data_IF_245686403122
#
_entry.id   IF_245686403122
#
_cell.length_a   1.000
_cell.length_b   1.000
_cell.length_c   1.000
_cell.angle_alpha   90.00
_cell.angle_beta   90.00
_cell.angle_gamma   90.00
#
_symmetry.space_group_name_H-M   'P 1'
#
loop_
_entity.id
_entity.type
_entity.pdbx_description
1 polymer ?
#
# COMPACT_ATOMS: atom_id res chain seq x y z
N UNK A 1 -24.86 -24.02 -7.38
CA UNK A 1 -25.16 -22.93 -8.31
C UNK A 1 -24.89 -21.62 -7.42
N UNK A 2 -23.44 -20.93 -7.83
CA UNK A 2 -23.53 -19.85 -7.10
C UNK A 2 -24.36 -18.65 -8.19
N UNK A 3 -24.90 -17.88 -6.60
CA UNK A 3 -25.45 -16.64 -7.44
C UNK A 3 -24.54 -15.33 -7.01
N UNK A 4 -24.56 -14.68 -8.48
CA UNK A 4 -24.12 -13.18 -7.62
C UNK A 4 -24.94 -12.14 -7.41
N UNK A 5 -24.70 -11.49 -6.25
CA UNK A 5 -25.45 -10.45 -5.66
C UNK A 5 -24.66 -9.08 -5.46
N UNK A 6 -24.96 -7.80 -6.11
CA UNK A 6 -24.45 -6.48 -6.06
C UNK A 6 -24.64 -6.31 -4.36
N UNK A 7 -23.88 -6.17 -3.58
CA UNK A 7 -23.88 -5.19 -2.68
C UNK A 7 -23.89 -3.74 -2.28
N UNK A 8 -25.05 -2.82 -2.34
CA UNK A 8 -24.93 -1.97 -3.06
C UNK A 8 -25.97 -1.31 -1.87
N UNK A 9 -26.58 -1.65 -0.71
CA UNK A 9 -26.88 -1.39 0.26
C UNK A 9 -25.81 -1.60 1.84
N UNK A 10 -26.20 -0.19 2.24
CA UNK A 10 -25.34 -0.44 3.87
C UNK A 10 -24.83 -1.97 4.71
N UNK A 11 -26.41 -2.86 4.32
CA UNK A 11 -25.87 -4.07 5.33
C UNK A 11 -25.11 -4.93 4.49
N UNK A 12 -25.27 -4.97 3.11
CA UNK A 12 -24.58 -5.94 2.42
C UNK A 12 -22.95 -5.20 2.35
N UNK A 13 -22.48 -4.05 2.37
CA UNK A 13 -21.41 -3.50 1.90
C UNK A 13 -20.64 -4.00 3.35
N UNK A 14 -21.46 -4.07 4.32
CA UNK A 14 -20.64 -4.33 5.89
C UNK A 14 -20.30 -6.03 5.79
N UNK A 15 -21.55 -6.70 5.22
CA UNK A 15 -21.09 -7.98 5.12
C UNK A 15 -19.57 -8.47 3.66
N UNK A 16 -20.10 -7.91 2.50
CA UNK A 16 -18.54 -7.70 1.80
C UNK A 16 -17.34 -7.24 2.74
N UNK A 17 -17.36 -6.43 3.34
CA UNK A 17 -15.92 -5.82 4.27
C UNK A 17 -15.87 -6.99 5.07
N UNK A 18 -16.63 -7.48 6.06
CA UNK A 18 -16.57 -8.90 6.79
C UNK A 18 -16.02 -10.25 6.03
N UNK A 19 -16.53 -10.46 5.45
CA UNK A 19 -16.20 -11.53 4.83
C UNK A 19 -14.52 -12.17 4.64
N UNK A 20 -13.59 -11.40 4.28
CA UNK A 20 -12.19 -11.87 4.12
C UNK A 20 -11.85 -11.74 6.10
N UNK A 21 -12.34 -10.83 6.77
CA UNK A 21 -12.51 -11.22 8.08
C UNK A 21 -12.33 -12.44 8.55
N UNK A 22 -13.59 -13.05 8.08
CA UNK A 22 -14.20 -14.17 8.25
C UNK A 22 -13.82 -15.37 7.78
N UNK A 23 -13.48 -15.62 6.47
CA UNK A 23 -12.42 -16.26 5.66
C UNK A 23 -11.34 -16.81 6.09
N UNK A 24 -10.27 -15.47 6.76
CA UNK A 24 -8.88 -15.60 6.83
C UNK A 24 -9.08 -15.60 9.12
N UNK A 25 -9.93 -16.01 9.35
CA UNK A 25 -9.96 -15.63 11.13
C UNK A 25 -8.79 -16.65 11.87
N UNK A 26 -8.54 -17.81 11.05
CA UNK A 26 -7.48 -18.85 11.60
C UNK A 26 -6.10 -18.49 10.72
N UNK A 27 -6.27 -17.82 9.99
CA UNK A 27 -4.53 -17.32 9.38
C UNK A 27 -4.06 -16.79 9.92
N UNK A 28 -2.96 -17.39 10.54
CA UNK A 28 -1.28 -16.64 11.44
C UNK A 28 -1.08 -15.65 10.75
N UNK A 29 -1.15 -15.50 8.91
CA UNK A 29 -0.55 -14.36 8.46
C UNK A 29 -1.15 -13.20 8.07
N UNK A 30 -2.60 -13.37 8.06
CA UNK A 30 -3.53 -12.32 7.74
C UNK A 30 -3.57 -11.42 8.77
N UNK A 31 -3.77 -9.83 8.11
CA UNK A 31 -3.76 -8.54 9.22
C UNK A 31 -5.40 -8.32 8.75
N UNK A 32 -6.33 -8.42 10.17
CA UNK A 32 -7.97 -8.12 9.77
C UNK A 32 -8.02 -6.72 9.23
N UNK A 33 -8.71 -6.43 8.45
CA UNK A 33 -8.96 -5.02 8.12
C UNK A 33 -10.07 -4.44 9.21
N UNK A 34 -9.80 -3.08 9.10
CA UNK A 34 -10.71 -2.32 10.70
C UNK A 34 -11.85 -2.07 9.75
N UNK A 35 -13.26 -2.45 10.43
CA UNK A 35 -14.29 -1.91 9.19
C UNK A 35 -14.97 -0.78 9.25
N UNK A 36 -14.49 0.20 9.89
CA UNK A 36 -14.82 1.62 10.13
C UNK A 36 -14.16 2.23 8.55
N UNK A 37 -13.03 1.75 9.18
CA UNK A 37 -11.91 2.65 7.69
C UNK A 37 -12.37 1.95 6.48
N UNK A 38 -12.78 0.79 5.91
CA UNK A 38 -12.90 0.29 4.70
C UNK A 38 -14.62 1.12 4.57
N UNK A 39 -15.64 0.98 5.66
CA UNK A 39 -16.61 1.76 5.55
C UNK A 39 -16.48 3.39 5.05
N UNK A 40 -15.60 3.77 5.50
CA UNK A 40 -14.96 5.22 5.13
C UNK A 40 -14.73 5.02 3.53
N UNK A 41 -13.19 4.51 3.31
CA UNK A 41 -12.71 4.23 2.07
C UNK A 41 -13.64 3.37 0.78
N UNK A 42 -14.81 3.03 0.95
CA UNK A 42 -15.97 2.62 0.14
C UNK A 42 -17.30 3.95 0.41
N UNK A 43 -17.00 4.91 0.52
CA UNK A 43 -18.13 5.81 0.79
C UNK A 43 -17.95 7.24 0.01
N UNK A 44 -18.55 7.14 -1.41
CA UNK A 44 -18.65 8.23 -2.03
C UNK A 44 -18.47 9.77 -1.63
N UNK A 45 -19.22 9.89 -0.04
CA UNK A 45 -19.20 11.15 -0.24
C UNK A 45 -17.95 11.51 0.99
N UNK A 46 -16.99 10.34 1.18
CA UNK A 46 -15.80 10.90 2.51
C UNK A 46 -14.59 10.76 1.33
N UNK A 47 -14.28 9.48 0.27
CA UNK A 47 -13.43 9.01 -0.34
C UNK A 47 -13.05 10.06 -1.46
N UNK A 48 -12.32 11.25 -1.93
CA UNK A 48 -12.26 11.37 -3.10
C UNK A 48 -12.43 11.08 -4.64
N UNK A 49 -11.80 9.32 -4.09
CA UNK A 49 -11.73 8.65 -5.44
C UNK A 49 -12.51 8.61 -6.58
N UNK A 50 -14.05 8.62 -5.66
CA UNK A 50 -15.03 8.61 -6.45
C UNK A 50 -15.50 9.70 -7.45
N UNK A 51 -15.03 10.99 -7.57
CA UNK A 51 -15.07 11.93 -8.19
C UNK A 51 -14.43 11.50 -9.46
N UNK A 52 -13.56 10.15 -9.65
CA UNK A 52 -13.41 10.23 -10.85
C UNK A 52 -13.20 8.24 -11.22
N UNK A 53 -13.59 7.69 -10.20
CA UNK A 53 -13.48 5.97 -10.17
C UNK A 53 -15.16 5.62 -9.69
N UNK A 54 -15.52 5.07 -10.79
CA UNK A 54 -16.99 4.07 -10.30
C UNK A 54 -16.77 2.86 -9.47
N UNK A 55 -17.50 2.55 -8.63
CA UNK A 55 -17.30 0.91 -7.98
C UNK A 55 -18.39 0.13 -8.22
N UNK A 56 -18.59 -1.29 -8.53
CA UNK A 56 -19.10 -2.13 -7.60
C UNK A 56 -18.64 -3.21 -7.12
N UNK A 57 -19.39 -3.54 -6.04
CA UNK A 57 -19.21 -4.43 -5.47
C UNK A 57 -19.90 -5.74 -5.48
N UNK A 58 -19.55 -6.97 -5.54
CA UNK A 58 -20.24 -8.43 -5.97
C UNK A 58 -20.18 -9.08 -4.94
N UNK A 59 -21.27 -9.86 -4.43
CA UNK A 59 -20.98 -11.20 -3.55
C UNK A 59 -21.30 -12.51 -4.17
N UNK A 60 -20.34 -13.78 -4.30
CA UNK A 60 -20.52 -14.91 -4.52
C UNK A 60 -21.68 -15.77 -3.53
N UNK A 61 -23.07 -15.97 -3.64
CA UNK A 61 -23.70 -16.75 -2.58
C UNK A 61 -24.48 -18.08 -3.14
N UNK A 62 -23.96 -19.12 -1.97
CA UNK A 62 -24.37 -20.34 -1.68
C UNK A 62 -25.16 -20.82 -0.84
N UNK A 63 -26.22 -21.27 -0.82
CA UNK A 63 -27.09 -21.93 0.03
C UNK A 63 -27.28 -20.69 1.24
N UNK A 64 -27.75 -19.38 0.88
CA UNK A 64 -27.42 -18.38 1.22
C UNK A 64 -26.36 -17.78 2.26
N UNK A 65 -25.21 -18.50 1.60
CA UNK A 65 -23.79 -17.73 2.82
C UNK A 65 -23.40 -17.46 1.63
N UNK A 66 -22.15 -16.75 1.80
CA UNK A 66 -21.57 -15.70 1.18
C UNK A 66 -19.71 -16.92 1.21
N UNK A 67 -19.62 -16.84 -0.03
CA UNK A 67 -18.77 -18.13 -0.81
C UNK A 67 -17.59 -17.26 -1.21
N UNK A 68 -17.63 -15.82 -1.85
CA UNK A 68 -16.66 -15.18 -2.02
C UNK A 68 -16.97 -13.62 -2.29
N UNK A 69 -16.16 -12.53 -3.19
CA UNK A 69 -16.09 -11.32 -3.06
C UNK A 69 -15.25 -10.57 -3.89
N UNK A 70 -15.92 -10.14 -4.81
CA UNK A 70 -14.99 -8.89 -5.39
C UNK A 70 -15.81 -7.46 -5.94
N UNK A 71 -14.75 -6.61 -5.72
CA UNK A 71 -14.90 -4.91 -6.52
C UNK A 71 -14.46 -5.35 -8.04
N UNK A 72 -15.37 -4.21 -8.43
CA UNK A 72 -14.89 -3.54 -9.59
C UNK A 72 -14.60 -2.26 -9.58
N UNK A 73 -13.41 -1.62 -10.17
CA UNK A 73 -13.19 -0.14 -10.16
C UNK A 73 -13.32 0.59 -11.62
N UNK A 74 -14.06 0.99 -11.98
CA UNK A 74 -13.84 2.08 -13.33
C UNK A 74 -12.49 2.91 -12.77
N UNK A 75 -11.72 3.45 -13.49
CA UNK A 75 -11.19 5.09 -13.45
C UNK A 75 -10.33 5.32 -14.52
N UNK A 76 -11.38 6.39 -14.41
CA UNK A 76 -11.51 6.89 -15.81
C UNK A 76 -10.53 7.78 -16.13
N UNK A 77 -9.71 7.91 -14.78
CA UNK A 77 -8.42 9.09 -14.92
C UNK A 77 -7.40 8.17 -15.10
N UNK A 78 -7.33 6.83 -14.78
CA UNK A 78 -5.89 6.16 -15.01
C UNK A 78 -6.32 5.74 -16.22
N UNK A 79 -7.45 4.86 -16.85
CA UNK A 79 -7.47 5.10 -18.28
C UNK A 79 -7.49 6.21 -19.40
N UNK A 80 -7.53 7.36 -18.91
CA UNK A 80 -6.96 8.70 -19.91
C UNK A 80 -5.57 8.68 -19.92
N UNK A 81 -4.88 8.99 -18.53
CA UNK A 81 -3.86 9.47 -18.51
C UNK A 81 -2.33 7.80 -19.07
N UNK A 82 -2.95 6.58 -19.08
CA UNK A 82 -2.38 5.94 -19.22
C UNK A 82 -2.90 5.54 -20.62
N UNK A 83 -3.90 6.07 -21.37
CA UNK A 83 -4.62 4.95 -22.60
C UNK A 83 -4.45 4.15 -22.91
N UNK A 84 -5.54 3.44 -21.61
CA UNK A 84 -6.19 2.21 -21.88
C UNK A 84 -7.47 2.31 -21.62
N UNK A 85 -8.33 1.08 -21.52
CA UNK A 85 -9.25 0.69 -21.44
C UNK A 85 -10.05 -0.50 -20.47
N UNK A 86 -9.07 -0.19 -19.10
CA UNK A 86 -9.13 -1.35 -18.39
C UNK A 86 -10.32 -0.96 -17.48
N UNK A 87 -10.75 -1.79 -16.69
CA UNK A 87 -11.27 -2.42 -15.20
C UNK A 87 -10.99 -2.93 -14.56
N UNK A 88 -10.47 -2.12 -13.08
CA UNK A 88 -9.56 -2.90 -11.89
C UNK A 88 -10.75 -3.86 -11.28
N UNK A 89 -9.84 -5.04 -10.89
CA UNK A 89 -10.26 -6.25 -9.82
C UNK A 89 -9.86 -5.40 -8.23
N UNK A 90 -10.66 -5.73 -7.47
CA UNK A 90 -9.97 -5.21 -6.15
C UNK A 90 -10.90 -5.99 -4.89
N UNK A 91 -10.39 -6.02 -3.88
CA UNK A 91 -11.42 -6.45 -2.85
C UNK A 91 -11.40 -8.14 -2.94
N UNK A 92 -10.64 -8.52 -3.75
CA UNK A 92 -10.81 -10.31 -4.17
C UNK A 92 -10.92 -11.24 -3.14
N UNK A 93 -11.91 -11.40 -2.75
CA UNK A 93 -11.75 -13.00 -1.93
C UNK A 93 -12.83 -14.01 -1.78
N UNK A 94 -12.23 -15.44 -1.92
CA UNK A 94 -13.15 -16.48 -2.65
C UNK A 94 -12.56 -18.28 -2.06
N UNK A 95 -13.58 -18.83 -1.28
CA UNK A 95 -13.20 -19.97 -1.20
C UNK A 95 -12.86 -20.76 -2.18
N UNK A 96 -11.65 -21.51 -1.80
CA UNK A 96 -10.99 -22.35 -3.03
C UNK A 96 -12.41 -23.50 -3.88
N UNK A 97 -12.85 -22.80 -4.67
CA UNK A 97 -13.94 -22.78 -5.49
C UNK A 97 -14.08 -22.45 -7.12
N UNK A 98 -13.57 -23.18 -8.25
CA UNK A 98 -13.88 -22.39 -9.73
C UNK A 98 -15.17 -21.86 -10.40
N UNK A 99 -16.30 -22.88 -9.67
CA UNK A 99 -17.32 -21.90 -9.88
C UNK A 99 -17.47 -20.72 -9.40
N UNK A 100 -16.91 -20.37 -7.54
CA UNK A 100 -17.14 -19.25 -7.31
C UNK A 100 -15.98 -18.04 -7.63
N UNK A 101 -14.83 -18.68 -8.92
CA UNK A 101 -13.74 -17.58 -8.77
C UNK A 101 -14.17 -17.28 -10.40
N UNK A 102 -15.22 -18.05 -11.28
CA UNK A 102 -15.32 -17.80 -12.44
C UNK A 102 -16.78 -17.03 -12.54
N UNK A 103 -17.61 -17.68 -11.66
CA UNK A 103 -19.00 -16.14 -11.62
C UNK A 103 -18.77 -14.89 -11.02
N UNK A 104 -17.48 -14.86 -9.91
CA UNK A 104 -17.09 -12.98 -9.48
C UNK A 104 -16.67 -12.47 -10.35
N UNK A 105 -15.39 -12.83 -11.45
CA UNK A 105 -14.43 -12.89 -12.44
C UNK A 105 -15.30 -12.41 -13.85
N UNK A 106 -16.17 -12.96 -13.76
CA UNK A 106 -17.25 -12.94 -15.15
C UNK A 106 -18.32 -11.58 -14.91
N UNK A 107 -18.41 -11.48 -13.33
CA UNK A 107 -19.10 -10.21 -13.14
C UNK A 107 -18.59 -9.14 -13.41
N UNK A 108 -17.53 -8.96 -12.99
CA UNK A 108 -16.21 -7.60 -13.38
C UNK A 108 -16.35 -7.60 -14.67
N UNK A 109 -15.58 -8.98 -15.36
CA UNK A 109 -15.64 -8.55 -17.20
C UNK A 109 -16.80 -8.03 -17.63
N UNK A 110 -17.76 -8.63 -17.44
CA UNK A 110 -19.30 -8.35 -17.73
C UNK A 110 -19.35 -6.47 -17.94
N UNK A 111 -19.26 -6.07 -16.61
CA UNK A 111 -19.30 -4.76 -16.28
C UNK A 111 -18.33 -3.46 -16.38
N UNK A 112 -17.13 -4.48 -17.17
CA UNK A 112 -15.80 -3.67 -18.03
C UNK A 112 -16.46 -3.75 -19.16
N UNK A 113 -17.04 -4.86 -20.12
CA UNK A 113 -17.65 -4.57 -21.52
C UNK A 113 -19.18 -3.53 -21.87
N UNK A 114 -20.00 -3.66 -20.37
CA UNK A 114 -21.16 -2.59 -20.42
C UNK A 114 -20.62 -1.45 -20.67
N UNK A 115 -19.48 -0.86 -19.95
CA UNK A 115 -18.86 0.22 -19.89
C UNK A 115 -17.50 0.73 -20.94
N UNK A 116 -17.27 -0.47 -21.73
CA UNK A 116 -16.50 -0.32 -23.01
C UNK A 116 -15.00 -0.17 -22.81
N UNK A 117 -14.92 -1.14 -22.24
CA UNK A 117 -13.62 -1.47 -21.37
C UNK A 117 -13.35 -3.16 -21.81
N UNK A 118 -11.95 -2.92 -22.28
CA UNK A 118 -11.08 -4.21 -22.91
C UNK A 118 -10.52 -5.38 -22.31
N UNK A 119 -9.67 -4.82 -20.87
CA UNK A 119 -9.27 -5.27 -20.53
C UNK A 119 -9.29 -5.85 -19.01
N UNK A 120 -9.49 -6.46 -18.25
CA UNK A 120 -9.35 -6.75 -16.62
C UNK A 120 -7.79 -6.86 -16.09
N UNK A 121 -7.53 -5.70 -14.97
CA UNK A 121 -6.33 -5.58 -14.14
C UNK A 121 -6.64 -5.67 -12.98
N UNK A 122 -5.86 -6.39 -12.39
CA UNK A 122 -5.81 -6.27 -10.81
C UNK A 122 -4.78 -7.44 -10.25
N UNK A 123 -5.43 -7.31 -8.88
CA UNK A 123 -6.05 -6.55 -7.85
C UNK A 123 -5.24 -5.22 -7.68
N UNK A 124 -5.98 -4.26 -7.70
CA UNK A 124 -5.52 -2.58 -7.45
C UNK A 124 -6.90 -2.06 -6.98
N UNK A 125 -6.26 -0.93 -6.38
CA UNK A 125 -7.55 -0.32 -5.67
C UNK A 125 -7.85 1.74 -6.63
N UNK A 126 -7.81 2.14 -5.84
CA UNK A 126 -8.30 3.79 -6.49
C UNK A 126 -7.31 3.98 -7.01
N UNK A 127 -5.77 4.38 -6.43
CA UNK A 127 -4.74 4.98 -6.65
C UNK A 127 -3.52 4.21 -5.86
N UNK A 128 -2.18 4.70 -6.16
CA UNK A 128 -1.41 4.07 -5.75
C UNK A 128 -0.90 4.09 -3.88
N UNK A 129 -2.04 4.90 -3.70
CA UNK A 129 -1.62 4.99 -2.26
C UNK A 129 -2.81 4.02 -1.59
N UNK A 130 -3.47 3.48 -1.88
CA UNK A 130 -4.28 2.21 -1.68
C UNK A 130 -3.21 0.40 -1.88
N UNK A 131 -3.79 -0.33 -1.64
CA UNK A 131 -3.70 -2.34 -1.84
C UNK A 131 -3.41 -2.70 -3.03
N UNK A 132 -2.11 -3.10 -3.68
CA UNK A 132 -1.41 -3.44 -5.39
C UNK A 132 -1.12 -4.47 -4.94
N UNK A 133 -1.81 -5.65 -5.66
CA UNK A 133 -1.00 -7.01 -6.35
C UNK A 133 -1.35 -7.89 -5.34
N UNK A 134 -2.12 -9.29 -5.43
CA UNK A 134 -2.04 -10.21 -4.93
C UNK A 134 -0.64 -11.18 -4.94
N UNK A 135 -0.45 -11.74 -3.42
CA UNK A 135 0.46 -11.94 -3.15
C UNK A 135 0.72 -13.41 -3.69
N UNK A 136 2.11 -13.65 -4.32
CA UNK A 136 2.28 -15.23 -5.25
C UNK A 136 4.08 -15.66 -4.21
N UNK A 137 4.14 -14.94 -3.83
CA UNK A 137 5.30 -15.83 -2.80
C UNK A 137 5.31 -14.87 -1.69
N UNK A 138 5.67 -15.77 -0.98
CA UNK A 138 6.18 -15.72 1.03
C UNK A 138 4.87 -15.79 1.65
N UNK A 139 4.01 -16.61 1.39
CA UNK A 139 2.75 -17.03 2.10
C UNK A 139 2.83 -17.20 3.53
N UNK A 140 4.02 -17.82 3.99
CA UNK A 140 4.24 -18.04 5.10
C UNK A 140 4.16 -17.14 6.39
N UNK A 141 5.10 -15.46 5.38
CA UNK A 141 5.38 -14.46 6.01
C UNK A 141 4.19 -13.75 6.34
N UNK A 142 4.08 -12.96 7.13
CA UNK A 142 2.87 -12.10 8.10
C UNK A 142 2.76 -10.96 7.15
N UNK A 143 1.18 -10.27 6.62
CA UNK A 143 1.13 -9.66 5.99
C UNK A 143 1.43 -8.24 6.59
N UNK A 144 0.76 -7.24 5.74
CA UNK A 144 1.49 -5.87 6.29
C UNK A 144 0.05 -5.61 5.82
N UNK A 145 -0.54 -4.43 7.02
CA UNK A 145 -1.37 -3.81 7.31
C UNK A 145 -2.14 -3.15 6.01
N UNK A 146 -0.73 -2.67 4.70
CA UNK A 146 -1.17 -1.99 3.69
C UNK A 146 -1.12 -2.53 3.03
N UNK A 147 -1.05 -3.83 2.63
CA UNK A 147 -0.96 -5.03 1.36
C UNK A 147 -2.85 -6.17 1.87
N UNK A 148 -2.54 -6.62 0.30
CA UNK A 148 -3.44 -8.05 0.29
C UNK A 148 -2.90 -8.92 0.67
N UNK A 149 -4.01 -9.93 1.39
CA UNK A 149 -3.05 -11.28 1.68
C UNK A 149 -4.30 -12.57 0.77
N UNK A 150 -3.89 -13.14 0.39
CA UNK A 150 -4.93 -14.36 -0.35
C UNK A 150 -4.16 -15.77 0.08
N UNK A 151 -4.69 -16.54 -0.11
CA UNK A 151 -4.67 -18.20 -0.30
C UNK A 151 -3.30 -18.36 -1.53
N UNK A 152 -2.83 -19.32 -1.43
CA UNK A 152 -1.56 -19.45 -2.09
C UNK A 152 -2.76 -19.94 -3.69
N UNK A 153 -3.52 -20.77 -3.55
CA UNK A 153 -4.83 -20.99 -4.64
C UNK A 153 -5.39 -20.15 -5.60
N UNK A 154 -5.53 -19.04 -5.07
CA UNK A 154 -5.76 -17.76 -5.93
C UNK A 154 -4.66 -17.81 -7.15
N UNK A 155 -3.41 -17.71 -7.20
CA UNK A 155 -2.37 -17.56 -8.25
C UNK A 155 -2.55 -19.26 -9.43
N UNK A 156 -3.43 -19.77 -8.33
CA UNK A 156 -3.69 -21.12 -9.92
C UNK A 156 -5.27 -20.63 -10.53
N UNK A 157 -5.93 -20.17 -9.43
CA UNK A 157 -7.09 -19.71 -10.57
C UNK A 157 -6.96 -18.58 -11.23
N UNK A 158 -6.05 -17.74 -10.77
CA UNK A 158 -5.66 -16.44 -12.10
C UNK A 158 -5.35 -17.59 -13.45
N UNK A 159 -4.38 -18.25 -13.18
CA UNK A 159 -3.55 -18.96 -14.56
C UNK A 159 -4.31 -19.51 -15.29
N UNK A 160 -5.78 -20.54 -14.35
CA UNK A 160 -6.83 -21.08 -15.27
C UNK A 160 -7.28 -20.24 -15.88
N UNK A 161 -7.75 -19.01 -15.16
CA UNK A 161 -8.94 -18.15 -16.03
C UNK A 161 -8.46 -17.05 -17.42
N UNK A 162 -6.84 -17.80 -17.57
CA UNK A 162 -5.93 -16.85 -18.36
C UNK A 162 -5.60 -15.91 -18.46
N UNK A 163 -5.75 -15.50 -17.03
CA UNK A 163 -4.91 -13.94 -16.84
C UNK A 163 -3.02 -14.23 -16.42
N UNK A 164 -2.68 -13.45 -17.08
CA UNK A 164 -1.00 -13.15 -17.22
C UNK A 164 -0.65 -12.03 -16.29
N UNK A 165 0.97 -11.71 -15.88
CA UNK A 165 1.65 -10.90 -15.00
C UNK A 165 1.12 -9.46 -16.05
N UNK A 166 1.01 -8.59 -15.62
CA UNK A 166 1.07 -7.25 -15.59
C UNK A 166 2.16 -6.33 -15.12
N UNK A 167 2.70 -6.69 -14.38
CA UNK A 167 3.56 -6.40 -13.25
C UNK A 167 3.88 -6.76 -11.88
N UNK A 168 5.20 -7.15 -11.62
CA UNK A 168 5.34 -7.75 -9.84
C UNK A 168 5.60 -6.43 -9.11
N UNK A 169 5.60 -6.50 -7.56
CA UNK A 169 6.33 -5.92 -6.58
C UNK A 169 7.10 -6.79 -5.81
N UNK A 170 8.03 -6.13 -5.12
CA UNK A 170 8.71 -7.34 -4.36
C UNK A 170 8.41 -6.21 -2.80
N UNK A 171 8.92 -7.20 -1.66
CA UNK A 171 9.09 -6.40 -0.43
C UNK A 171 10.76 -6.97 0.22
N UNK A 172 10.73 -6.26 0.99
CA UNK A 172 11.69 -6.62 2.06
C UNK A 172 12.11 -6.42 3.03
N UNK A 173 12.11 -6.90 4.13
CA UNK A 173 12.53 -6.79 5.55
C UNK A 173 14.35 -6.10 5.62
N UNK A 174 14.17 -5.25 6.71
CA UNK A 174 15.38 -4.54 6.43
C UNK A 174 15.81 -4.43 7.97
N UNK A 175 17.14 -4.72 8.48
CA UNK A 175 16.97 -4.68 9.69
C UNK A 175 18.07 -3.56 10.17
N UNK A 176 17.08 -2.25 11.34
CA UNK A 176 17.46 -1.31 11.61
C UNK A 176 19.16 -1.00 11.54
N UNK A 177 19.88 -2.22 12.08
CA UNK A 177 21.39 -2.38 12.74
C UNK A 177 22.27 -1.96 11.27
N UNK A 178 22.68 -1.01 10.79
CA UNK A 178 23.96 -1.14 9.97
C UNK A 178 24.54 -1.87 9.84
N UNK A 179 25.60 -2.26 8.67
CA UNK A 179 26.68 -3.29 9.10
C UNK A 179 27.80 -3.07 9.02
N UNK A 180 27.98 -1.22 9.47
CA UNK A 180 29.40 -0.71 9.75
C UNK A 180 28.83 0.99 10.08
N UNK A 181 28.14 1.41 11.41
CA UNK A 181 27.55 2.46 11.75
C UNK A 181 28.22 3.81 11.27
N UNK A 182 29.89 3.72 11.93
CA UNK A 182 30.50 4.15 12.19
C UNK A 182 31.21 4.77 10.65
N UNK A 183 31.28 3.72 9.53
CA UNK A 183 31.52 4.27 8.27
C UNK A 183 30.56 4.57 7.47
N UNK A 184 29.24 4.64 7.50
CA UNK A 184 27.83 5.09 7.21
C UNK A 184 28.24 6.39 7.72
N UNK A 185 27.94 6.56 8.73
CA UNK A 185 27.91 7.80 9.46
C UNK A 185 28.86 9.15 9.20
N UNK A 186 29.95 8.52 8.85
CA UNK A 186 31.16 9.68 7.71
C UNK A 186 30.87 9.51 6.70
N UNK A 187 30.44 8.61 6.02
CA UNK A 187 30.05 9.07 4.42
C UNK A 187 28.85 9.95 3.98
N UNK A 188 27.91 9.62 5.31
CA UNK A 188 26.39 10.82 5.55
C UNK A 188 27.28 12.30 5.78
N UNK A 189 28.26 12.54 6.43
CA UNK A 189 28.68 13.33 6.99
C UNK A 189 28.96 14.16 5.63
N UNK A 190 29.77 13.45 5.04
CA UNK A 190 30.72 14.38 4.20
C UNK A 190 29.88 14.95 2.81
N UNK A 191 28.71 13.87 2.78
CA UNK A 191 27.35 14.18 1.52
C UNK A 191 26.48 15.32 2.25
N UNK A 192 26.52 15.52 3.54
CA UNK A 192 25.67 16.42 3.42
C UNK A 192 26.70 18.05 3.63
N UNK A 193 28.11 18.01 4.21
CA UNK A 193 28.85 18.86 3.69
C UNK A 193 29.19 19.43 2.49
N UNK A 194 29.57 18.25 1.70
CA UNK A 194 29.77 18.32 0.16
C UNK A 194 28.89 19.66 -0.63
N UNK A 195 27.33 18.81 -0.41
CA UNK A 195 26.48 19.31 -1.06
C UNK A 195 25.41 20.61 -0.17
N UNK A 196 26.34 20.69 0.53
CA UNK A 196 25.29 21.81 2.03
C UNK A 196 23.60 21.34 1.69
N UNK A 197 23.73 19.96 2.22
CA UNK A 197 22.29 19.62 2.75
C UNK A 197 21.85 20.14 3.98
N UNK A 198 20.40 20.20 4.59
CA UNK A 198 19.77 20.56 5.66
C UNK A 198 18.75 19.18 5.98
N UNK A 199 19.07 18.32 6.82
CA UNK A 199 18.25 17.59 7.67
C UNK A 199 17.40 18.64 8.16
N UNK A 200 16.06 18.39 8.23
CA UNK A 200 15.03 19.20 8.95
C UNK A 200 14.38 18.42 9.84
N UNK A 201 14.79 18.61 11.51
CA UNK A 201 14.21 18.05 11.86
C UNK A 201 13.03 18.27 13.11
N UNK A 202 11.28 17.84 12.36
CA UNK A 202 10.42 18.17 13.11
C UNK A 202 9.86 17.80 14.45
N UNK A 203 9.67 18.73 15.17
CA UNK A 203 9.11 18.44 16.81
C UNK A 203 7.91 18.22 17.05
N UNK A 204 6.80 18.53 15.90
CA UNK A 204 5.13 18.33 16.42
C UNK A 204 4.24 18.37 14.69
N UNK A 205 3.47 17.53 14.92
CA UNK A 205 2.39 17.56 13.81
C UNK A 205 2.20 18.80 13.34
N UNK A 206 2.26 19.86 14.01
CA UNK A 206 2.19 21.28 13.39
C UNK A 206 2.95 22.16 12.32
N UNK A 207 4.48 21.28 12.84
CA UNK A 207 5.70 21.63 12.05
C UNK A 207 5.63 20.87 11.09
N UNK A 208 4.78 19.71 11.04
CA UNK A 208 4.97 19.14 9.61
C UNK A 208 4.35 19.74 8.33
N UNK A 209 2.92 20.28 9.09
CA UNK A 209 2.06 20.75 7.97
C UNK A 209 2.48 21.90 7.15
N UNK A 210 3.18 22.81 7.05
CA UNK A 210 4.22 23.83 6.17
C UNK A 210 4.83 22.75 5.08
N UNK A 211 5.05 21.50 5.24
CA UNK A 211 5.80 20.77 4.69
C UNK A 211 4.99 19.69 3.48
N UNK A 212 3.60 19.57 3.68
CA UNK A 212 2.49 18.57 3.35
C UNK A 212 2.52 18.59 1.80
N UNK A 213 2.14 20.00 1.28
CA UNK A 213 2.44 20.58 -0.06
C UNK A 213 3.39 20.18 -0.91
N UNK A 214 4.81 20.30 0.07
CA UNK A 214 5.78 19.67 -0.68
C UNK A 214 6.19 18.51 -0.54
N UNK A 215 5.81 17.81 -0.01
CA UNK A 215 6.22 16.12 0.18
C UNK A 215 5.16 16.15 -0.91
N UNK A 216 3.83 16.19 -1.23
CA UNK A 216 3.09 15.63 -2.14
C UNK A 216 4.06 15.96 -4.10
N UNK A 217 4.16 17.47 -3.73
CA UNK A 217 4.66 17.96 -4.86
C UNK A 217 6.12 17.17 -5.14
N UNK A 218 6.83 16.57 -4.30
CA UNK A 218 8.13 15.43 -4.44
C UNK A 218 7.57 14.34 -4.83
N UNK A 219 6.52 14.10 -4.50
CA UNK A 219 6.04 12.40 -4.76
C UNK A 219 5.55 12.48 -6.18
N UNK A 220 4.36 13.47 -6.15
CA UNK A 220 3.92 13.66 -7.61
C UNK A 220 4.95 13.49 -8.61
N UNK A 221 6.17 14.11 -8.52
CA UNK A 221 7.43 14.33 -9.31
C UNK A 221 8.07 13.79 -9.78
N UNK A 222 8.46 12.49 -8.74
CA UNK A 222 8.93 11.59 -8.11
C UNK A 222 8.54 9.96 -8.87
N UNK A 223 7.10 10.32 -8.75
CA UNK A 223 6.26 8.79 -9.02
C UNK A 223 5.65 8.70 -10.38
N UNK A 224 5.39 10.08 -10.79
CA UNK A 224 4.58 10.03 -12.23
C UNK A 224 4.30 9.32 -13.45
N UNK A 225 6.13 8.35 -13.51
CA UNK A 225 6.52 7.67 -14.18
C UNK A 225 6.33 5.92 -13.87
N UNK A 226 6.04 5.96 -12.60
CA UNK A 226 5.52 4.77 -12.16
C UNK A 226 4.23 4.64 -12.38
N UNK A 227 4.59 2.47 -12.46
CA UNK A 227 2.88 1.54 -13.24
C UNK A 227 2.03 2.56 -12.42
N UNK A 228 0.81 2.66 -13.30
CA UNK A 228 -0.60 3.14 -12.48
C UNK A 228 -0.80 4.41 -11.88
N UNK A 229 0.65 4.69 -12.07
CA UNK A 229 0.30 6.05 -11.27
C UNK A 229 -0.55 7.54 -11.42
N UNK A 230 -1.35 7.64 -11.33
CA UNK A 230 -2.39 8.95 -10.93
C UNK A 230 -1.83 10.20 -10.40
N UNK A 231 -2.04 11.61 -10.50
CA UNK A 231 -1.47 12.49 -9.62
C UNK A 231 -3.22 12.55 -8.83
N UNK A 232 -2.60 13.00 -7.80
CA UNK A 232 -3.97 13.09 -6.78
C UNK A 232 -3.99 14.48 -7.00
N UNK A 233 -5.54 14.77 -6.39
CA UNK A 233 -5.93 16.16 -6.35
C UNK A 233 -6.08 16.86 -5.17
N UNK A 234 -6.31 18.11 -4.79
CA UNK A 234 -5.65 18.60 -3.39
C UNK A 234 -7.04 18.20 -2.91
N UNK A 235 -8.12 17.66 -2.61
CA UNK A 235 -9.10 16.48 -2.22
C UNK A 235 -8.50 15.62 -1.48
N UNK A 236 -7.90 14.83 -2.63
CA UNK A 236 -7.25 13.33 -2.00
C UNK A 236 -5.77 13.46 -1.42
N UNK A 237 -4.86 14.61 -1.31
CA UNK A 237 -4.04 14.65 -0.61
C UNK A 237 -4.46 15.47 0.85
N UNK A 238 -5.68 16.19 0.87
CA UNK A 238 -6.29 16.51 2.29
C UNK A 238 -6.68 14.73 2.79
N UNK A 239 -7.45 14.42 2.03
CA UNK A 239 -8.09 13.28 2.63
C UNK A 239 -6.62 12.04 3.26
N UNK A 240 -5.98 11.78 1.95
CA UNK A 240 -4.94 10.90 2.88
C UNK A 240 -4.01 11.62 3.95
N UNK A 241 -3.70 12.95 4.01
CA UNK A 241 -3.03 13.55 5.00
C UNK A 241 -4.05 13.00 6.45
N UNK A 242 -5.20 13.45 6.41
CA UNK A 242 -5.62 13.27 7.52
C UNK A 242 -5.82 11.60 7.85
N UNK A 243 -5.50 10.57 7.26
CA UNK A 243 -5.07 9.45 7.51
C UNK A 243 -3.66 8.95 8.41
N UNK A 244 -2.82 9.64 7.26
CA UNK A 244 -1.18 9.36 7.64
C UNK A 244 -0.75 10.17 8.83
N UNK A 245 -1.56 11.03 8.94
CA UNK A 245 -1.05 12.17 10.25
C UNK A 245 -1.95 11.65 11.58
N UNK A 246 -2.77 10.24 11.69
CA UNK A 246 -2.91 10.03 13.08
C UNK A 246 -2.06 8.30 12.86
N UNK A 247 -1.15 8.23 12.24
CA UNK A 247 -0.47 6.88 12.45
C UNK A 247 1.39 7.44 12.73
N UNK A 248 1.41 8.95 12.27
CA UNK A 248 2.47 9.77 12.10
C UNK A 248 3.34 9.29 13.68
N UNK A 249 4.54 9.20 13.02
CA UNK A 249 5.32 9.08 14.45
C UNK A 249 6.82 10.07 13.98
N UNK A 250 6.96 11.09 14.45
CA UNK A 250 8.23 12.10 13.85
C UNK A 250 9.39 11.28 13.77
N UNK A 251 9.45 10.66 14.80
CA UNK A 251 10.90 10.29 14.81
C UNK A 251 11.63 9.17 13.57
N UNK A 252 10.35 9.10 12.77
CA UNK A 252 10.28 7.74 11.86
C UNK A 252 10.31 8.82 10.43
N UNK A 253 10.52 10.31 10.28
CA UNK A 253 9.61 11.26 9.41
C UNK A 253 11.22 11.51 8.84
N UNK A 254 11.88 11.61 7.65
CA UNK A 254 13.45 12.26 7.41
C UNK A 254 13.10 12.92 5.94
N UNK A 255 13.14 14.48 5.99
CA UNK A 255 13.31 15.33 5.61
C UNK A 255 14.47 15.99 5.67
N UNK A 256 14.90 15.92 3.77
CA UNK A 256 15.98 16.66 3.53
C UNK A 256 16.16 18.43 2.86
N UNK A 257 16.26 18.92 2.73
CA UNK A 257 16.67 20.25 2.21
C UNK A 257 17.97 20.45 1.55
N UNK A 258 17.67 21.32 0.48
CA UNK A 258 19.13 22.19 0.04
C UNK A 258 19.58 23.19 0.77
N UNK A 259 20.69 24.14 -0.11
CA UNK A 259 20.82 25.19 0.16
C UNK A 259 19.51 26.41 0.10
N UNK A 260 19.09 25.98 -0.62
CA UNK A 260 17.86 27.10 -1.21
C UNK A 260 16.50 26.94 0.06
N UNK A 261 17.10 26.06 0.51
CA UNK A 261 15.37 25.86 1.35
C UNK A 261 14.44 24.61 0.62
N UNK A 262 14.91 24.39 -0.37
CA UNK A 262 13.68 23.58 -1.20
C UNK A 262 13.73 22.18 -0.58
N UNK A 263 12.90 21.07 -0.07
CA UNK A 263 12.80 20.05 -0.24
C UNK A 263 13.09 19.51 -1.39
N UNK A 264 14.54 18.24 -1.07
CA UNK A 264 15.08 17.63 -1.87
C UNK A 264 15.18 16.24 -1.74
N UNK A 265 14.98 15.84 -0.31
CA UNK A 265 14.27 14.10 -0.09
C UNK A 265 13.39 14.11 1.18
N UNK A 266 12.82 12.87 0.95
CA UNK A 266 11.75 13.22 2.32
C UNK A 266 11.54 11.09 2.15
N UNK A 267 11.52 10.75 3.42
CA UNK A 267 11.43 9.44 3.95
C UNK A 267 10.10 9.66 4.83
N UNK A 268 8.89 8.55 4.79
CA UNK A 268 7.78 8.15 6.02
C UNK A 268 7.64 6.77 6.32
N UNK A 269 8.14 6.34 6.84
CA UNK A 269 8.01 5.62 7.60
C UNK A 269 7.16 5.55 8.64
N UNK A 270 6.64 4.14 9.11
CA UNK A 270 5.17 4.43 10.33
C UNK A 270 5.09 2.86 11.20
N UNK A 271 5.10 3.46 12.18
CA UNK A 271 4.47 2.10 13.08
C UNK A 271 4.13 1.08 12.48
N UNK A 272 4.41 -0.28 12.63
CA UNK A 272 3.90 -1.36 11.79
C UNK A 272 2.63 -1.51 12.57
N UNK A 273 1.91 -2.01 11.86
CA UNK A 273 -0.15 -2.22 12.56
C UNK A 273 -0.10 -3.72 12.65
N UNK A 274 0.32 -4.29 11.89
CA UNK A 274 0.18 -5.79 11.60
C UNK A 274 -0.44 -6.90 13.14
N UNK A 275 0.47 -6.66 14.02
CA UNK A 275 0.37 -7.44 15.22
C UNK A 275 -0.82 -6.49 16.07
N UNK A 276 -1.18 -5.32 16.19
CA UNK A 276 -1.56 -4.77 17.04
C UNK A 276 -3.25 -5.16 16.13
N UNK A 277 -3.72 -4.48 15.03
CA UNK A 277 -4.62 -5.61 13.95
C UNK A 277 -4.82 -6.63 14.17
N UNK A 278 -4.16 -7.57 14.24
CA UNK A 278 -4.88 -9.38 15.09
C UNK A 278 -4.97 -8.99 16.36
N UNK A 279 -3.98 -8.33 17.20
CA UNK A 279 -4.68 -8.55 18.76
C UNK A 279 -5.85 -8.01 18.65
N UNK A 280 -6.48 -6.88 18.04
CA UNK A 280 -8.18 -6.44 18.35
C UNK A 280 -9.12 -7.28 17.17
N UNK A 281 -8.49 -8.12 16.29
CA UNK A 281 -9.33 -8.10 15.55
C UNK A 281 -10.23 -7.50 14.37
N UNK A 282 -8.85 -6.32 14.61
CA UNK A 282 -9.39 -4.64 13.81
C UNK A 282 -10.45 -3.58 14.24
N UNK A 283 -10.67 -4.28 15.58
CA UNK A 283 -11.68 -3.55 16.71
C UNK A 283 -10.86 -2.57 17.52
N UNK A 284 -11.59 -0.97 17.27
CA UNK A 284 -11.03 -0.33 18.03
C UNK A 284 -11.55 0.37 19.30
N UNK A 285 -13.20 -0.29 19.38
CA UNK A 285 -14.06 -0.02 20.35
C UNK A 285 -14.60 -1.00 21.32
N UNK A 286 -14.69 -1.02 22.61
CA UNK A 286 -14.66 -0.40 23.31
C UNK A 286 -12.81 0.28 23.74
N UNK A 287 -11.88 -1.08 23.81
CA UNK A 287 -10.59 -0.81 24.17
C UNK A 287 -9.30 -0.99 23.45
N UNK A 288 -9.91 -1.34 21.90
CA UNK A 288 -8.73 -1.79 20.95
C UNK A 288 -7.88 -0.39 20.22
N UNK A 289 -8.52 0.81 20.51
CA UNK A 289 -7.62 1.94 20.67
C UNK A 289 -6.60 2.13 21.51
N UNK A 290 -6.56 1.74 22.75
CA UNK A 290 -5.28 1.24 23.94
C UNK A 290 -4.22 1.08 22.74
N UNK A 291 -4.07 -0.20 22.79
CA UNK A 291 -2.92 -0.87 22.24
C UNK A 291 -2.53 -0.22 21.30
N UNK A 292 -3.50 0.36 19.72
CA UNK A 292 -3.06 1.07 19.02
C UNK A 292 -2.11 2.13 19.31
N UNK A 293 -2.90 3.14 20.14
CA UNK A 293 -1.93 4.21 20.45
C UNK A 293 -0.36 3.76 21.27
N UNK A 294 -0.70 2.87 21.54
CA UNK A 294 0.96 2.15 22.34
C UNK A 294 1.51 1.97 21.49
N UNK A 295 1.21 1.22 20.17
CA UNK A 295 1.70 0.63 19.27
C UNK A 295 2.79 1.54 18.20
N UNK A 296 1.64 2.75 18.09
CA UNK A 296 1.92 4.56 17.09
C UNK A 296 3.12 4.64 17.99
N UNK A 297 3.43 4.94 19.60
CA UNK A 297 4.09 5.30 20.62
C UNK A 297 5.43 4.79 20.39
N UNK A 298 5.40 3.58 20.76
CA UNK A 298 6.29 2.33 20.73
C UNK A 298 6.38 1.21 19.79
N UNK A 299 6.37 1.59 18.76
CA UNK A 299 6.28 0.38 18.07
C UNK A 299 7.58 -0.59 18.01
N UNK A 300 7.78 -2.19 17.53
CA UNK A 300 8.73 -2.99 17.82
C UNK A 300 8.92 -3.02 16.58
N UNK A 301 8.33 -2.67 15.20
CA UNK A 301 9.22 -2.57 13.78
C UNK A 301 8.40 -1.70 13.17
N UNK A 302 9.14 -1.18 11.95
CA UNK A 302 8.10 -0.05 11.40
C UNK A 302 7.61 -0.64 9.85
N UNK A 303 6.47 -0.46 8.83
CA UNK A 303 6.48 -0.49 8.09
C UNK A 303 7.10 1.19 7.23
N UNK A 304 7.62 0.74 6.10
CA UNK A 304 8.42 1.77 4.96
C UNK A 304 6.97 2.26 3.63
N UNK A 305 6.57 3.10 4.02
CA UNK A 305 5.66 3.80 2.95
C UNK A 305 6.35 4.47 2.10
N UNK A 306 6.91 5.64 2.16
CA UNK A 306 6.98 6.65 0.73
C UNK A 306 8.85 6.90 1.36
N UNK A 307 9.20 6.79 -0.04
CA UNK A 307 10.62 7.37 -0.01
C UNK A 307 10.94 8.12 -1.33
N UNK A 308 11.24 9.09 -1.66
CA UNK A 308 11.51 10.28 -2.40
C UNK A 308 12.67 10.68 -2.42
N UNK A 309 13.07 10.83 -3.59
CA UNK A 309 14.65 11.58 -3.92
C UNK A 309 14.18 12.36 -5.16
N UNK A 310 13.93 14.03 -5.18
CA UNK A 310 14.36 14.44 -6.36
C UNK A 310 15.18 14.27 -6.93
N UNK A 311 14.90 13.89 -8.70
CA UNK A 311 15.96 13.33 -9.78
C UNK A 311 17.46 14.28 -9.97
N UNK A 312 17.53 15.36 -9.78
CA UNK A 312 18.48 16.06 -9.66
C UNK A 312 19.58 15.43 -8.93
N UNK A 313 19.37 15.15 -7.71
CA UNK A 313 20.00 14.70 -6.39
C UNK A 313 20.20 13.47 -6.63
N UNK A 314 20.11 12.62 -7.77
CA UNK A 314 20.43 10.73 -7.57
C UNK A 314 21.88 11.03 -7.89
N UNK A 315 22.14 9.60 -7.09
CA UNK A 315 23.65 9.39 -6.64
C UNK A 315 24.45 10.53 -6.00
N UNK A 316 23.87 10.97 -5.41
CA UNK A 316 24.47 12.34 -4.19
C UNK A 316 24.83 11.55 -3.44
N UNK A 317 24.13 10.37 -3.01
CA UNK A 317 24.18 9.92 -1.39
C UNK A 317 22.97 9.81 -0.90
N UNK A 318 22.54 11.42 -1.19
CA UNK A 318 21.14 11.82 -0.28
C UNK A 318 19.94 10.93 0.38
N UNK A 319 19.92 9.71 -0.32
CA UNK A 319 18.77 8.62 -0.21
C UNK A 319 19.79 8.07 1.10
N UNK A 320 20.75 7.77 1.20
CA UNK A 320 21.78 7.14 2.04
C UNK A 320 22.00 8.07 3.28
N UNK A 321 21.63 8.94 3.23
CA UNK A 321 21.31 10.01 4.44
C UNK A 321 20.38 10.06 5.30
N UNK A 322 19.34 10.43 3.87
CA UNK A 322 17.74 10.04 4.58
C UNK A 322 17.72 9.05 5.59
N UNK A 323 18.24 7.69 4.63
CA UNK A 323 18.00 6.23 5.36
C UNK A 323 18.46 6.38 6.85
N UNK A 324 19.92 6.35 7.07
CA UNK A 324 20.77 7.21 8.24
C UNK A 324 19.86 7.72 8.85
N UNK A 325 19.38 8.55 8.69
CA UNK A 325 18.77 9.50 10.10
C UNK A 325 17.66 9.13 10.30
N UNK A 326 16.49 8.20 9.82
CA UNK A 326 15.64 7.70 10.15
C UNK A 326 16.01 6.31 10.71
N UNK A 327 16.71 5.49 10.34
CA UNK A 327 17.26 4.10 11.14
C UNK A 327 18.39 4.06 12.24
N UNK A 328 18.78 5.65 12.26
CA UNK A 328 19.47 6.11 13.48
C UNK A 328 18.46 6.12 14.67
N UNK A 329 17.91 6.54 14.69
CA UNK A 329 16.53 7.49 15.53
C UNK A 329 15.51 5.98 15.89
N UNK A 330 16.02 4.93 15.31
CA UNK A 330 14.61 3.70 14.94
C UNK A 330 15.88 2.70 15.84
N UNK A 331 16.97 2.81 15.93
CA UNK A 331 18.20 2.03 16.72
C UNK A 331 17.83 2.80 18.18
N UNK A 332 17.99 4.10 18.13
CA UNK A 332 17.64 4.77 19.71
C UNK A 332 16.59 4.17 20.33
N UNK A 333 15.29 3.88 19.47
CA UNK A 333 13.84 3.59 20.05
C UNK A 333 13.66 1.96 20.57
N UNK A 334 14.80 1.69 19.76
CA UNK A 334 15.14 -0.32 20.22
C UNK A 334 13.81 -0.87 19.02
N UNK A 335 13.86 -0.23 17.49
CA UNK A 335 13.20 -0.76 16.44
C UNK A 335 14.02 -2.29 16.14
N UNK A 336 13.26 -3.16 16.05
CA UNK A 336 14.15 -4.33 15.04
C UNK A 336 14.27 -4.27 13.63
N UNK A 337 13.59 -3.87 13.37
CA UNK A 337 13.36 -3.94 11.45
C UNK A 337 12.00 -3.03 11.11
N UNK A 338 12.46 -2.66 9.64
CA UNK A 338 11.14 -1.71 9.19
C UNK A 338 11.19 -3.26 7.77
N UNK A 339 9.49 -3.38 7.46
CA UNK A 339 9.33 -4.15 6.21
C UNK A 339 9.18 -2.94 5.17
N UNK A 340 9.25 -3.28 4.02
CA UNK A 340 9.21 -2.11 2.93
C UNK A 340 7.74 -2.61 2.67
N UNK A 341 6.99 -1.13 1.85
CA UNK A 341 5.78 -1.46 1.05
C UNK A 341 6.15 -2.25 -0.37
N UNK A 342 5.31 -2.31 -1.26
CA UNK A 342 5.45 -2.93 -2.22
C UNK A 342 6.38 -2.26 -3.16
N UNK A 343 7.69 -2.78 -3.90
CA UNK A 343 8.22 -1.74 -4.52
C UNK A 343 8.13 -2.29 -5.93
N UNK A 344 8.12 -1.70 -6.89
CA UNK A 344 8.15 -2.52 -8.75
C UNK A 344 9.40 -2.84 -8.64
N UNK A 345 9.20 -4.23 -9.13
CA UNK A 345 10.71 -5.07 -9.56
C UNK A 345 11.69 -4.76 -10.20
N UNK A 346 11.22 -3.94 -11.45
CA UNK A 346 12.08 -3.16 -11.97
C UNK A 346 12.93 -1.94 -11.39
N UNK A 347 12.42 -1.50 -10.08
CA UNK A 347 12.73 -0.01 -9.53
C UNK A 347 14.33 -0.24 -8.68
N UNK A 348 15.50 -0.39 -9.29
CA UNK A 348 16.55 -0.97 -9.12
C UNK A 348 17.36 0.43 -8.07
N UNK A 349 17.44 1.28 -8.50
CA UNK A 349 17.13 2.54 -7.40
C UNK A 349 17.06 2.23 -6.18
N UNK A 350 15.65 2.22 -5.81
CA UNK A 350 15.14 1.49 -4.29
C UNK A 350 15.68 0.25 -3.65
N UNK A 351 15.65 -0.67 -4.33
CA UNK A 351 16.58 -1.91 -3.99
C UNK A 351 18.13 -1.83 -3.49
N UNK A 352 19.17 -0.82 -4.03
CA UNK A 352 20.30 -0.58 -3.65
C UNK A 352 19.99 0.71 -2.52
N UNK A 353 19.09 1.27 -2.25
CA UNK A 353 19.09 1.94 -0.97
C UNK A 353 19.50 1.38 0.39
N UNK A 354 19.37 -0.31 0.33
CA UNK A 354 19.53 -0.89 1.14
C UNK A 354 21.21 -1.62 1.26
N UNK A 355 21.51 -1.25 0.94
CA UNK A 355 22.90 -1.56 0.50
C UNK A 355 24.20 -1.58 2.09
N UNK A 356 23.54 -1.14 2.34
CA UNK A 356 24.61 -0.80 3.87
C UNK A 356 23.79 -1.58 5.58
N UNK A 357 22.91 -2.12 4.73
CA UNK A 357 22.06 -2.93 5.67
C UNK A 357 21.65 -4.33 5.65
N UNK A 358 21.73 -5.29 6.30
CA UNK A 358 21.18 -6.51 6.35
C UNK A 358 20.02 -6.84 5.99
N UNK A 359 19.32 -7.28 4.73
CA UNK A 359 18.11 -7.53 4.09
C UNK A 359 18.11 -8.58 3.97
N UNK A 360 16.80 -9.30 4.27
CA UNK A 360 16.13 -10.19 3.96
C UNK A 360 15.68 -10.31 2.62
N UNK A 361 16.19 -11.08 1.66
CA UNK A 361 15.72 -10.43 -0.03
C UNK A 361 14.25 -11.46 -0.34
N UNK A 362 13.92 -10.98 -1.36
CA UNK A 362 12.87 -11.58 -2.10
C UNK A 362 11.37 -12.57 -0.88
N UNK A 363 11.53 -11.41 0.34
CA UNK A 363 10.71 -11.85 1.65
C UNK A 363 9.64 -12.15 1.21
N UNK A 364 8.48 -11.08 0.20
CA UNK A 364 7.32 -11.61 -0.32
C UNK A 364 6.99 -10.61 -1.84
N UNK A 365 6.33 -11.26 -2.49
CA UNK A 365 6.13 -11.32 -4.07
C UNK A 365 4.74 -10.73 -4.74
N UNK A 366 4.59 -9.66 -4.92
CA UNK A 366 3.14 -9.60 -5.55
C UNK A 366 2.74 -9.18 -6.60
N UNK A 367 1.69 -9.56 -7.52
CA UNK A 367 1.50 -9.71 -8.58
C UNK A 367 0.35 -9.08 -8.93
N UNK A 368 0.22 -7.77 -9.78
CA UNK A 368 -1.06 -7.58 -10.17
C UNK A 368 -1.42 -9.01 -11.69
N UNK A 369 -2.43 -9.17 -12.18
CA UNK A 369 -2.59 -9.90 -13.26
C UNK A 369 -3.29 -9.04 -14.09
N UNK A 370 -3.28 -9.24 -15.67
CA UNK A 370 -4.33 -8.81 -16.32
C UNK A 370 -5.06 -10.06 -17.09
N UNK A 371 -5.93 -9.36 -18.17
CA UNK A 371 -6.46 -10.59 -19.04
C UNK A 371 -7.45 -9.90 -20.31
N UNK A 372 -6.94 -9.67 -21.31
CA UNK A 372 -7.95 -9.43 -22.61
C UNK A 372 -9.29 -9.88 -22.45
N UNK A 373 -10.49 -9.24 -22.22
CA UNK A 373 -11.83 -9.50 -22.07
C UNK A 373 -12.43 -9.55 -23.84
N UNK A 374 -11.87 -8.60 -24.09
CA UNK A 374 -12.55 -8.21 -25.95
C UNK A 374 -13.71 -7.43 -25.68
N UNK A 375 -13.99 -7.14 -26.95
CA UNK A 375 -15.27 -6.18 -27.04
C UNK A 375 -16.67 -6.89 -26.78
#
# INVERSE_FOLDING_TARGET
>A
MVEIKEANTKRLRKKFIQFQNELYKDCPQYIPTMLSDEMANLNPEKNPAFDYCDMKLFLAMRDGKIVGRVAGIISHKANEIWKQKRIRISRFDFIDDAEVVDALVGAVEQWGRENGLNEVVGPLGFCDLDKEGMLVDGFEKKGLFITYYNHPYYVEHMNRLGFEKDVDWTEHKVYVESVDEEKLARICRRVIEKNKFRVVHVKSKKQVKPYIGRIFELLNSEYKNLYGVVPLTERQKEYYVSQFLLLLNLDYVGLIENEEGELVAMGVLAPGMADVMKKTGGRLFPFGWIPVLRNIQKPRFLDMYFIAVDSRYRNTGLSAVLLHEITKRAADNGILYAETGPQLEQNYNIQKLFAAYKVESNFKRRRCFKKAIGE
#
